data_IF_198075770439
#
_entry.id   IF_198075770439
#
_cell.length_a   1.000
_cell.length_b   1.000
_cell.length_c   1.000
_cell.angle_alpha   90.00
_cell.angle_beta   90.00
_cell.angle_gamma   90.00
#
_symmetry.space_group_name_H-M   'P 1'
#
loop_
_entity.id
_entity.type
_entity.pdbx_description
1 polymer ?
#
# COMPACT_ATOMS: atom_id res chain seq x y z
N UNK A 1 36.22 -74.03 -11.15
CA UNK A 1 36.64 -72.82 -10.69
C UNK A 1 35.93 -71.57 -10.82
N UNK A 2 34.62 -71.48 -11.27
CA UNK A 2 33.59 -70.41 -11.79
C UNK A 2 32.58 -69.93 -10.31
N UNK A 3 32.20 -70.89 -9.30
CA UNK A 3 31.11 -71.26 -8.64
C UNK A 3 31.25 -70.09 -7.24
N UNK A 4 32.97 -70.03 -7.40
CA UNK A 4 33.08 -69.61 -5.89
C UNK A 4 33.40 -67.31 -6.33
N UNK A 5 33.51 -67.13 -7.13
CA UNK A 5 33.81 -65.78 -7.69
C UNK A 5 32.37 -65.26 -7.23
N UNK A 6 30.76 -65.80 -7.64
CA UNK A 6 30.16 -64.98 -7.68
C UNK A 6 29.49 -64.97 -6.27
N UNK A 7 29.45 -65.30 -4.92
CA UNK A 7 29.75 -65.46 -3.75
C UNK A 7 29.78 -63.96 -2.84
N UNK A 8 31.02 -63.84 -3.60
CA UNK A 8 32.00 -62.56 -3.33
C UNK A 8 31.10 -60.85 -3.54
N UNK A 9 30.77 -61.00 -5.01
CA UNK A 9 30.19 -59.80 -5.22
C UNK A 9 28.32 -59.55 -4.64
N UNK A 10 27.70 -60.39 -4.54
CA UNK A 10 26.45 -60.88 -3.55
C UNK A 10 26.38 -60.26 -2.56
N UNK A 11 27.66 -60.60 -1.59
CA UNK A 11 27.78 -60.19 -0.22
C UNK A 11 28.32 -58.69 0.17
N UNK A 12 28.81 -58.49 -1.30
CA UNK A 12 29.21 -56.44 -1.20
C UNK A 12 28.24 -55.89 -1.58
N UNK A 13 27.64 -56.49 -2.57
CA UNK A 13 25.87 -55.52 -3.14
C UNK A 13 25.37 -55.79 -1.43
N UNK A 14 24.84 -56.65 -0.98
CA UNK A 14 24.21 -56.81 0.29
C UNK A 14 24.59 -55.96 1.34
N UNK A 15 25.87 -56.18 1.19
CA UNK A 15 26.58 -54.79 2.68
C UNK A 15 26.47 -53.53 1.79
N UNK A 16 26.79 -53.19 0.55
CA UNK A 16 26.65 -52.02 0.46
C UNK A 16 24.71 -51.30 0.42
N UNK A 17 24.27 -52.12 0.21
CA UNK A 17 22.87 -51.88 0.14
C UNK A 17 22.14 -51.32 1.50
N UNK A 18 22.51 -52.33 2.37
CA UNK A 18 22.57 -51.71 4.08
C UNK A 18 23.02 -50.78 4.42
N UNK A 19 24.32 -50.50 4.07
CA UNK A 19 24.88 -49.24 4.50
C UNK A 19 24.53 -47.79 3.61
N UNK A 20 23.66 -48.23 2.17
CA UNK A 20 23.14 -46.74 2.10
C UNK A 20 21.36 -46.71 2.74
N UNK A 21 20.82 -47.77 3.21
CA UNK A 21 19.33 -47.75 4.01
C UNK A 21 19.26 -47.16 5.07
N UNK A 22 20.72 -47.10 5.81
CA UNK A 22 21.11 -46.65 7.16
C UNK A 22 21.60 -45.59 6.99
N UNK A 23 22.13 -45.04 6.23
CA UNK A 23 22.33 -43.16 6.14
C UNK A 23 21.40 -42.42 5.60
N UNK A 24 19.99 -43.36 4.93
CA UNK A 24 18.72 -42.86 4.95
C UNK A 24 17.86 -42.57 6.24
N UNK A 25 18.56 -43.19 7.28
CA UNK A 25 17.27 -42.93 8.06
C UNK A 25 17.58 -42.42 9.16
N UNK A 26 19.13 -41.47 9.14
CA UNK A 26 19.58 -40.15 9.84
C UNK A 26 18.79 -38.95 9.38
N UNK A 27 17.66 -38.84 9.50
CA UNK A 27 16.72 -37.39 9.25
C UNK A 27 16.70 -37.02 11.04
N UNK A 28 17.17 -37.55 11.34
CA UNK A 28 17.05 -37.09 13.10
C UNK A 28 17.11 -35.67 13.63
N UNK A 29 15.57 -35.19 13.61
CA UNK A 29 15.63 -33.89 13.62
C UNK A 29 16.60 -33.27 14.73
N UNK A 30 17.66 -32.86 14.43
CA UNK A 30 18.20 -31.73 15.45
C UNK A 30 17.19 -31.11 16.10
N UNK A 31 16.69 -31.01 17.17
CA UNK A 31 16.56 -29.70 17.89
C UNK A 31 17.72 -29.21 18.20
N UNK A 32 17.22 -27.90 17.55
CA UNK A 32 18.09 -26.76 17.85
C UNK A 32 17.76 -26.29 19.26
N UNK A 33 18.32 -25.95 19.80
CA UNK A 33 17.98 -25.05 21.00
C UNK A 33 16.87 -24.46 21.13
N UNK A 34 15.97 -24.53 21.83
CA UNK A 34 14.59 -23.88 22.38
C UNK A 34 14.86 -22.57 21.74
N UNK A 35 14.36 -22.67 20.37
CA UNK A 35 13.31 -21.50 19.36
C UNK A 35 11.86 -21.76 19.59
N UNK A 36 11.24 -20.87 20.09
CA UNK A 36 9.85 -20.73 19.97
C UNK A 36 9.53 -21.02 18.03
N UNK A 37 8.51 -21.99 17.55
CA UNK A 37 8.40 -21.98 16.33
C UNK A 37 7.23 -21.61 16.06
N UNK A 38 7.35 -20.19 15.93
CA UNK A 38 6.03 -19.29 15.03
C UNK A 38 5.88 -19.88 13.56
N UNK A 39 4.33 -19.31 13.77
CA UNK A 39 3.28 -19.65 12.41
C UNK A 39 3.62 -18.67 11.47
N UNK A 40 3.98 -18.33 10.12
CA UNK A 40 4.14 -18.14 10.04
C UNK A 40 2.55 -17.16 8.82
N UNK A 41 2.52 -16.08 9.34
CA UNK A 41 1.30 -15.06 8.56
C UNK A 41 1.31 -14.89 7.10
N UNK A 42 0.92 -15.66 6.32
CA UNK A 42 1.30 -15.97 5.04
C UNK A 42 0.90 -14.32 4.05
N UNK A 43 1.77 -13.55 3.30
CA UNK A 43 1.56 -12.22 2.77
C UNK A 43 1.50 -12.69 1.15
N UNK A 44 0.66 -12.90 0.42
CA UNK A 44 0.85 -13.28 -1.22
C UNK A 44 1.10 -11.86 -1.63
N UNK A 45 0.72 -10.80 -1.60
CA UNK A 45 1.25 -9.39 -2.54
C UNK A 45 2.13 -8.76 -1.72
N UNK A 46 2.01 -8.66 -0.80
CA UNK A 46 3.50 -7.46 0.03
C UNK A 46 4.70 -8.16 0.33
N UNK A 47 5.42 -7.01 0.07
CA UNK A 47 6.88 -7.38 -0.05
C UNK A 47 7.49 -6.66 1.00
N UNK A 48 7.58 -6.04 1.01
CA UNK A 48 8.07 -5.05 2.47
C UNK A 48 7.73 -5.62 4.13
N UNK A 49 6.42 -6.68 4.19
CA UNK A 49 6.41 -7.09 5.15
C UNK A 49 5.88 -8.55 5.59
N UNK A 50 6.63 -8.71 6.72
CA UNK A 50 6.45 -10.11 7.04
C UNK A 50 6.56 -10.37 8.76
N UNK A 51 5.22 -11.31 8.82
CA UNK A 51 4.44 -11.44 9.98
C UNK A 51 4.48 -12.93 10.45
N UNK A 52 5.08 -13.10 11.77
CA UNK A 52 5.39 -14.91 12.55
C UNK A 52 4.61 -14.55 13.81
N UNK A 53 3.81 -15.48 14.33
CA UNK A 53 2.87 -15.32 15.28
C UNK A 53 3.40 -16.05 15.88
N UNK A 54 3.96 -16.52 16.98
CA UNK A 54 4.37 -17.12 18.15
C UNK A 54 2.95 -17.38 19.32
N UNK A 55 2.15 -16.76 19.01
CA UNK A 55 1.00 -17.06 19.96
C UNK A 55 0.66 -16.26 21.44
N UNK A 56 1.46 -15.48 22.22
CA UNK A 56 1.96 -14.34 23.26
C UNK A 56 1.79 -13.37 22.32
N UNK A 57 2.66 -13.28 21.19
CA UNK A 57 3.21 -12.10 20.30
C UNK A 57 3.49 -12.30 19.09
N UNK A 58 3.08 -11.26 18.03
CA UNK A 58 3.47 -11.63 16.89
C UNK A 58 4.89 -10.80 16.60
N UNK A 59 5.66 -11.51 15.86
CA UNK A 59 6.69 -10.57 15.63
C UNK A 59 6.29 -9.73 13.99
N UNK A 60 6.72 -8.51 13.47
CA UNK A 60 6.33 -8.07 12.39
C UNK A 60 7.63 -7.47 12.01
N UNK A 61 8.47 -7.76 10.50
CA UNK A 61 9.25 -7.17 9.83
C UNK A 61 9.05 -6.22 8.56
N UNK A 62 9.27 -5.12 9.15
CA UNK A 62 8.74 -4.11 7.70
C UNK A 62 11.11 -3.82 7.10
N UNK A 63 10.19 -4.65 5.88
CA UNK A 63 11.42 -4.52 5.08
C UNK A 63 12.27 -3.05 4.73
N UNK A 64 13.11 -2.91 4.39
CA UNK A 64 13.54 -1.24 3.92
C UNK A 64 13.51 -1.22 2.31
N UNK A 65 12.52 -0.27 1.95
CA UNK A 65 12.42 -0.16 0.65
C UNK A 65 13.63 0.42 -0.39
N UNK A 66 14.16 1.06 0.42
CA UNK A 66 15.70 2.21 -0.24
C UNK A 66 16.83 1.35 -0.21
N UNK A 67 16.95 -0.07 0.40
CA UNK A 67 18.09 -0.17 1.05
C UNK A 67 17.76 -1.77 1.06
N UNK A 68 18.06 -2.28 0.23
CA UNK A 68 17.53 -3.65 -0.23
C UNK A 68 18.13 -4.76 0.45
N UNK A 69 17.67 -6.19 1.20
CA UNK A 69 18.21 -7.24 2.51
C UNK A 69 18.26 -5.99 3.83
N UNK A 70 18.38 -4.98 4.28
CA UNK A 70 18.11 -4.24 5.59
C UNK A 70 16.66 -4.31 6.10
N UNK A 71 15.99 -4.33 7.50
CA UNK A 71 15.01 -4.00 8.14
C UNK A 71 15.04 -2.58 8.28
N UNK A 72 13.89 -2.14 7.94
CA UNK A 72 13.38 -0.45 8.03
C UNK A 72 12.79 -1.12 9.61
N UNK A 73 12.38 -1.53 10.12
CA UNK A 73 11.93 -2.00 11.61
C UNK A 73 11.63 -3.33 11.88
N UNK A 74 11.23 -3.55 12.95
CA UNK A 74 10.93 -4.89 13.65
C UNK A 74 9.99 -4.67 14.93
N UNK A 75 8.79 -4.71 14.98
CA UNK A 75 7.71 -4.81 15.98
C UNK A 75 7.56 -6.27 16.55
N UNK A 76 7.46 -6.03 17.89
CA UNK A 76 6.69 -7.28 18.42
C UNK A 76 5.30 -7.08 19.32
N UNK A 77 4.32 -7.42 18.39
CA UNK A 77 2.69 -7.17 18.66
C UNK A 77 2.43 -7.92 19.85
N UNK A 78 2.53 -7.81 21.02
CA UNK A 78 2.18 -8.47 22.10
C UNK A 78 0.61 -7.95 22.86
N UNK A 79 -0.39 -9.03 22.83
CA UNK A 79 -1.44 -8.91 23.33
C UNK A 79 -1.60 -8.38 24.29
N UNK A 80 -2.51 -7.92 24.69
CA UNK A 80 -3.09 -7.15 26.15
C UNK A 80 -3.27 -8.71 27.20
N UNK A 81 -2.73 -8.79 28.34
CA UNK A 81 -2.97 -10.03 28.78
C UNK A 81 -1.86 -11.64 28.70
N UNK A 82 -0.78 -11.20 27.66
CA UNK A 82 -0.12 -11.87 27.56
C UNK A 82 1.43 -11.26 28.20
N UNK A 83 1.90 -12.54 28.87
CA UNK A 83 3.62 -11.92 29.38
C UNK A 83 4.79 -12.60 28.67
N UNK A 84 5.16 -12.21 27.43
CA UNK A 84 6.30 -12.85 27.19
C UNK A 84 7.25 -12.17 27.96
N UNK A 85 8.95 -12.60 27.60
CA UNK A 85 9.76 -11.92 28.14
C UNK A 85 10.34 -10.58 27.38
N UNK A 86 9.24 -9.41 27.68
CA UNK A 86 9.51 -8.38 27.17
C UNK A 86 11.15 -7.67 27.15
N UNK A 87 11.53 -7.76 27.86
CA UNK A 87 13.01 -7.69 28.28
C UNK A 87 13.92 -7.99 27.08
N UNK A 88 13.96 -9.14 26.64
CA UNK A 88 14.39 -10.12 25.78
C UNK A 88 13.67 -9.14 24.24
N UNK A 89 12.49 -8.78 23.83
CA UNK A 89 12.16 -8.39 22.67
C UNK A 89 11.95 -6.77 22.59
N UNK A 90 12.25 -6.29 23.72
CA UNK A 90 12.87 -4.99 23.51
C UNK A 90 14.77 -4.77 22.86
N UNK A 91 15.48 -5.59 23.38
CA UNK A 91 16.56 -6.02 22.51
C UNK A 91 16.17 -6.10 20.68
N UNK A 92 15.25 -6.79 20.49
CA UNK A 92 15.61 -7.19 18.94
C UNK A 92 14.47 -6.45 18.39
N UNK A 93 13.44 -5.16 19.10
CA UNK A 93 12.81 -4.59 18.38
C UNK A 93 12.00 -3.42 19.55
N UNK A 94 11.20 -2.86 18.62
CA UNK A 94 9.95 -1.90 19.15
C UNK A 94 8.92 -3.04 19.47
N UNK A 95 8.29 -2.93 21.23
CA UNK A 95 7.06 -3.92 21.76
C UNK A 95 5.73 -2.80 21.43
N UNK A 96 4.96 -3.65 21.06
CA UNK A 96 3.40 -2.61 21.12
C UNK A 96 2.81 -3.21 21.36
N UNK A 97 2.01 -2.96 22.49
CA UNK A 97 0.93 -3.45 23.49
C UNK A 97 -0.26 -3.42 22.47
N UNK A 98 -1.32 -4.77 22.18
CA UNK A 98 -1.90 -4.86 21.15
C UNK A 98 -3.23 -5.18 21.88
N UNK A 99 -4.51 -4.77 21.35
CA UNK A 99 -5.18 -3.80 20.56
C UNK A 99 -5.01 -1.80 21.18
N UNK A 100 -4.07 -1.58 19.78
CA UNK A 100 -4.41 0.16 20.15
C UNK A 100 -5.50 0.73 20.63
N UNK A 101 -5.25 1.62 21.45
CA UNK A 101 -6.56 2.68 21.84
C UNK A 101 -6.65 4.08 21.79
N UNK A 102 -5.16 4.53 21.99
CA UNK A 102 -4.91 5.96 21.28
C UNK A 102 -4.10 5.86 20.71
N UNK A 103 -4.02 6.32 19.69
CA UNK A 103 -2.81 6.86 18.42
C UNK A 103 -3.19 7.86 17.56
N UNK A 104 -2.18 8.60 17.51
CA UNK A 104 -1.74 9.62 16.31
C UNK A 104 -1.48 9.06 15.03
N UNK A 105 -2.39 9.78 14.10
CA UNK A 105 -2.25 9.34 12.68
C UNK A 105 -1.66 10.91 11.91
N UNK A 106 -0.73 10.41 11.18
CA UNK A 106 0.16 11.82 10.79
C UNK A 106 -0.55 11.96 8.94
N UNK A 107 -1.09 10.82 8.62
CA UNK A 107 -1.95 10.96 7.31
C UNK A 107 -3.33 10.68 7.16
N UNK A 108 -4.08 11.26 6.37
CA UNK A 108 -6.05 10.84 6.17
C UNK A 108 -5.96 9.52 5.95
N UNK A 109 -4.83 8.95 4.94
CA UNK A 109 -4.64 7.50 4.64
C UNK A 109 -4.81 6.97 5.43
N UNK A 110 -3.86 6.33 6.79
CA UNK A 110 -4.16 5.25 8.31
C UNK A 110 -5.10 6.11 9.16
N UNK A 111 -5.86 7.44 8.97
CA UNK A 111 -7.21 8.00 9.47
C UNK A 111 -8.34 7.11 8.73
N UNK A 112 -8.80 6.93 7.71
CA UNK A 112 -9.25 6.46 7.16
C UNK A 112 -9.64 4.84 7.32
N UNK A 113 -8.00 4.43 6.96
CA UNK A 113 -8.01 3.12 6.97
C UNK A 113 -8.23 2.28 8.70
N UNK A 114 -8.04 3.24 9.22
CA UNK A 114 -8.81 3.08 11.08
C UNK A 114 -10.62 2.79 11.18
N UNK A 115 -11.16 3.81 10.40
CA UNK A 115 -12.72 3.52 9.98
C UNK A 115 -12.82 2.32 9.22
N UNK A 116 -11.90 2.68 7.93
CA UNK A 116 -12.44 0.76 7.39
C UNK A 116 -12.25 -0.44 8.76
N UNK A 117 -11.83 -0.31 9.06
CA UNK A 117 -11.22 -1.38 9.95
C UNK A 117 -12.44 -1.25 11.70
N UNK A 118 -13.37 -0.26 11.34
CA UNK A 118 -14.28 0.20 12.30
C UNK A 118 -13.39 0.50 13.77
N UNK A 119 -12.40 0.70 13.75
CA UNK A 119 -11.51 1.26 14.53
C UNK A 119 -11.15 2.90 15.03
N UNK A 120 -11.68 3.38 14.33
CA UNK A 120 -10.90 5.28 14.52
C UNK A 120 -11.99 5.51 15.61
N UNK A 121 -12.40 5.09 16.79
CA UNK A 121 -12.57 5.05 18.67
C UNK A 121 -10.92 5.20 18.79
N UNK A 122 -10.31 4.57 18.45
CA UNK A 122 -8.84 4.24 18.59
C UNK A 122 -7.71 5.80 18.51
N UNK A 123 -8.64 6.57 17.11
CA UNK A 123 -7.61 7.50 17.02
C UNK A 123 -7.81 8.91 17.87
N UNK A 124 -7.03 9.06 18.61
CA UNK A 124 -7.06 10.38 19.45
C UNK A 124 -6.81 11.69 19.35
N UNK A 125 -5.35 11.30 18.03
CA UNK A 125 -5.29 12.76 17.73
C UNK A 125 -4.82 12.80 16.07
N UNK A 126 -4.53 13.88 15.07
CA UNK A 126 -4.27 13.47 13.64
C UNK A 126 -3.88 15.08 13.22
N UNK A 127 -2.99 14.85 12.53
CA UNK A 127 -2.01 16.06 11.80
C UNK A 127 -3.29 15.92 10.34
N UNK A 128 -3.13 17.48 9.84
CA UNK A 128 -3.42 17.63 8.37
C UNK A 128 -4.41 17.60 8.75
N UNK A 129 -5.50 17.78 9.42
CA UNK A 129 -7.15 17.76 9.81
C UNK A 129 -7.88 18.33 8.50
N UNK A 130 -7.41 19.62 8.25
CA UNK A 130 -7.71 20.51 6.75
C UNK A 130 -7.95 19.27 5.56
N UNK A 131 -7.27 18.46 5.68
CA UNK A 131 -7.41 17.43 3.98
C UNK A 131 -8.04 16.16 4.41
N UNK A 132 -8.68 16.01 5.25
CA UNK A 132 -9.95 15.11 5.51
C UNK A 132 -10.71 15.25 4.89
N UNK A 133 -12.12 14.48 4.02
CA UNK A 133 -12.64 14.51 3.39
C UNK A 133 -13.81 13.53 4.02
N UNK A 134 -13.31 12.59 4.49
CA UNK A 134 -14.25 11.37 5.37
C UNK A 134 -15.41 12.12 6.08
N UNK A 135 -16.70 12.47 6.15
CA UNK A 135 -17.94 13.65 6.57
C UNK A 135 -17.80 12.80 7.77
N UNK A 136 -17.52 11.45 8.43
CA UNK A 136 -17.59 10.82 9.46
C UNK A 136 -16.06 11.31 10.53
N UNK A 137 -15.22 11.30 9.54
CA UNK A 137 -13.76 11.89 10.73
C UNK A 137 -13.49 13.25 10.48
N UNK A 138 -14.11 13.94 9.42
CA UNK A 138 -14.46 15.31 9.69
C UNK A 138 -15.39 15.67 10.96
N UNK A 139 -16.28 14.65 11.51
CA UNK A 139 -17.54 15.72 12.61
C UNK A 139 -16.76 15.12 13.98
N UNK A 140 -15.70 14.03 13.59
CA UNK A 140 -14.93 13.51 15.26
C UNK A 140 -13.97 14.54 15.48
N UNK A 141 -12.94 15.10 14.53
CA UNK A 141 -12.45 16.25 14.01
C UNK A 141 -13.31 17.49 14.97
N UNK A 142 -14.04 17.96 14.48
CA UNK A 142 -15.13 19.10 14.64
C UNK A 142 -15.68 19.08 16.04
N UNK A 143 -16.33 17.74 16.59
CA UNK A 143 -16.14 17.75 17.78
C UNK A 143 -15.07 17.17 18.88
N UNK A 144 -13.89 17.36 18.44
CA UNK A 144 -13.24 17.69 19.44
C UNK A 144 -12.29 16.08 19.92
N UNK A 145 -12.89 15.23 19.32
CA UNK A 145 -12.76 13.40 19.74
C UNK A 145 -11.68 12.97 19.15
N UNK A 146 -11.52 13.88 18.03
CA UNK A 146 -9.60 13.52 17.11
C UNK A 146 -9.46 14.95 17.38
N UNK A 147 -8.17 15.08 18.25
CA UNK A 147 -7.77 16.71 18.52
C UNK A 147 -6.54 16.62 17.00
N UNK A 148 -6.82 17.56 16.70
CA UNK A 148 -5.87 18.24 15.91
C UNK A 148 -4.38 18.54 16.45
N UNK A 149 -3.29 17.04 15.95
CA UNK A 149 -2.00 17.67 16.94
C UNK A 149 -0.88 18.72 15.68
N UNK A 150 -1.60 19.62 15.02
CA UNK A 150 -1.20 20.07 13.86
C UNK A 150 -0.70 19.78 12.21
N UNK A 151 0.58 20.21 11.60
CA UNK A 151 0.75 19.95 10.70
C UNK A 151 2.11 18.53 10.48
N UNK A 152 1.77 17.76 9.84
CA UNK A 152 2.79 16.22 9.85
C UNK A 152 4.39 17.15 9.48
N UNK A 153 4.15 18.55 8.99
CA UNK A 153 5.95 18.57 8.78
C UNK A 153 6.02 19.59 10.02
N UNK A 154 5.51 19.85 10.37
CA UNK A 154 5.36 20.71 11.72
C UNK A 154 4.31 20.12 13.24
N UNK A 155 4.45 19.64 13.61
CA UNK A 155 3.57 18.78 14.80
C UNK A 155 3.36 19.11 16.36
N UNK A 156 2.35 19.50 16.73
CA UNK A 156 2.09 20.33 18.09
C UNK A 156 2.74 19.06 19.11
N UNK A 157 3.89 18.64 19.33
CA UNK A 157 4.15 17.75 20.39
C UNK A 157 3.46 17.70 22.04
N UNK A 158 3.26 19.21 22.37
CA UNK A 158 2.77 19.24 23.39
C UNK A 158 1.61 18.90 23.68
N UNK A 159 0.68 18.38 22.22
CA UNK A 159 -0.69 18.17 22.42
C UNK A 159 -0.40 16.67 21.95
N UNK A 160 0.92 16.08 21.53
CA UNK A 160 0.89 14.64 21.53
C UNK A 160 1.22 13.99 22.90
N UNK A 161 1.88 14.99 23.17
CA UNK A 161 2.56 14.49 24.73
C UNK A 161 1.01 14.01 25.29
N UNK A 162 0.22 15.27 25.80
CA UNK A 162 -1.37 15.44 26.50
C UNK A 162 -1.97 13.99 25.99
N UNK A 163 -1.76 13.91 24.29
CA UNK A 163 -2.81 12.74 24.22
C UNK A 163 -2.05 11.32 25.17
N UNK A 164 -1.45 11.19 25.40
CA UNK A 164 -0.87 10.03 26.10
C UNK A 164 -0.60 8.89 24.88
N UNK A 165 -0.38 8.80 23.36
CA UNK A 165 -1.14 8.08 22.53
C UNK A 165 -0.02 6.50 23.12
N UNK A 166 -0.34 5.46 22.76
CA UNK A 166 -0.17 4.16 22.98
C UNK A 166 1.13 3.88 21.44
N UNK A 167 0.39 4.50 20.64
CA UNK A 167 1.63 4.81 19.14
C UNK A 167 1.24 5.67 18.38
N UNK A 168 2.02 6.16 17.00
CA UNK A 168 1.50 7.12 15.62
C UNK A 168 2.08 6.37 14.67
N UNK A 169 1.25 6.78 13.84
CA UNK A 169 1.32 6.15 12.48
C UNK A 169 1.99 7.34 11.82
N UNK A 170 3.42 7.11 10.92
CA UNK A 170 3.81 7.59 10.32
C UNK A 170 5.05 7.21 8.93
N UNK A 171 4.41 7.75 7.93
CA UNK A 171 4.84 7.52 6.61
C UNK A 171 6.45 7.76 6.77
N UNK A 172 7.87 6.30 6.40
CA UNK A 172 8.99 6.61 6.62
C UNK A 172 9.31 7.47 5.43
N UNK A 173 10.71 7.91 5.04
CA UNK A 173 11.27 8.76 3.67
C UNK A 173 12.44 8.34 3.97
N UNK A 174 12.93 8.34 2.73
CA UNK A 174 14.60 8.34 3.03
C UNK A 174 15.40 8.69 3.46
N UNK A 175 16.19 9.24 4.07
CA UNK A 175 17.22 9.38 4.45
C UNK A 175 16.58 11.04 6.00
N UNK A 176 15.43 10.38 6.05
CA UNK A 176 14.92 11.66 7.26
C UNK A 176 15.56 11.42 7.99
N UNK A 177 16.42 10.78 8.56
CA UNK A 177 17.26 11.40 10.19
C UNK A 177 16.48 10.89 11.29
N UNK A 178 15.35 10.42 11.05
CA UNK A 178 14.50 9.77 12.06
C UNK A 178 13.18 10.85 12.12
N UNK A 179 12.22 10.68 13.46
CA UNK A 179 11.46 11.50 12.83
C UNK A 179 11.25 13.02 13.60
N UNK A 180 12.70 13.50 14.25
CA UNK A 180 12.68 14.27 15.06
C UNK A 180 12.51 14.57 16.41
N UNK A 181 11.82 15.41 16.82
CA UNK A 181 11.20 15.41 18.21
C UNK A 181 10.22 14.51 18.57
N UNK A 182 9.24 14.32 17.65
CA UNK A 182 8.36 13.28 17.59
C UNK A 182 8.80 11.86 18.17
N UNK A 183 9.92 11.00 17.19
CA UNK A 183 10.47 10.17 17.46
C UNK A 183 11.36 10.43 19.25
N UNK A 184 11.64 11.32 19.95
CA UNK A 184 12.39 11.15 20.98
C UNK A 184 10.91 11.12 22.24
N UNK A 185 9.83 10.98 21.26
CA UNK A 185 8.62 11.42 22.86
C UNK A 185 8.60 9.64 23.50
N UNK A 186 9.82 8.67 23.31
CA UNK A 186 9.10 7.36 23.83
C UNK A 186 8.27 6.37 23.12
N UNK A 187 7.36 7.06 22.62
CA UNK A 187 6.06 6.45 22.14
C UNK A 187 6.51 5.52 20.87
N UNK A 188 5.65 4.70 20.71
CA UNK A 188 5.84 3.31 19.54
C UNK A 188 5.41 4.17 18.38
N UNK A 189 6.75 4.40 17.21
CA UNK A 189 6.65 4.69 15.67
C UNK A 189 5.73 3.35 14.88
N UNK A 190 4.23 3.54 14.49
CA UNK A 190 4.49 2.49 13.25
C UNK A 190 4.90 3.12 11.79
N UNK A 191 5.63 2.26 11.49
CA UNK A 191 6.16 2.58 10.48
C UNK A 191 5.41 2.54 9.23
N UNK A 192 4.93 3.39 8.73
CA UNK A 192 3.72 3.24 7.76
C UNK A 192 4.42 3.16 5.88
N UNK A 193 5.49 2.04 5.65
CA UNK A 193 6.18 1.70 4.64
C UNK A 193 5.22 1.14 3.40
N UNK A 194 3.77 0.66 3.80
CA UNK A 194 2.36 0.26 2.83
C UNK A 194 2.87 1.39 1.52
N UNK A 195 2.75 2.90 0.93
CA UNK A 195 3.00 3.35 -0.11
C UNK A 195 4.09 3.23 -0.99
N UNK A 196 5.43 2.43 -0.33
CA UNK A 196 6.19 1.78 -1.16
C UNK A 196 6.54 0.37 -1.87
N UNK A 197 5.13 -0.22 -1.34
CA UNK A 197 4.99 -1.39 -2.40
C UNK A 197 4.63 -1.44 -3.71
N UNK A 198 5.06 -1.98 -4.32
CA UNK A 198 5.37 -2.18 -6.05
C UNK A 198 4.42 -2.34 -6.55
N UNK A 199 3.47 -2.93 -5.74
CA UNK A 199 1.67 -3.60 -6.63
C UNK A 199 0.93 -2.71 -5.62
N UNK A 200 -0.59 -2.66 -6.47
CA UNK A 200 -1.64 -2.10 -5.26
C UNK A 200 -2.30 -2.68 -4.67
N UNK A 201 -2.01 -4.35 -5.36
CA UNK A 201 -2.57 -5.75 -3.70
C UNK A 201 -1.45 -5.95 -2.71
N UNK A 202 -0.24 -5.44 -2.97
CA UNK A 202 0.95 -5.48 -2.04
C UNK A 202 0.45 -4.29 -1.05
N UNK A 203 0.18 -2.85 -1.24
CA UNK A 203 -0.36 -1.90 -0.36
C UNK A 203 -1.21 -2.30 0.04
N UNK A 204 -2.60 -2.93 -0.65
CA UNK A 204 -4.00 -2.84 0.36
C UNK A 204 -3.27 -4.42 1.42
N UNK A 205 -2.56 -5.61 1.08
CA UNK A 205 -2.60 -6.49 1.89
C UNK A 205 -2.03 -6.07 3.48
N UNK A 206 -1.47 -4.77 3.44
CA UNK A 206 -1.17 -4.25 4.62
C UNK A 206 -2.19 -3.83 5.75
N UNK A 207 -3.70 -3.83 5.24
CA UNK A 207 -4.59 -4.19 5.74
C UNK A 207 -4.53 -4.76 7.76
N UNK A 208 -3.95 -6.14 7.08
CA UNK A 208 -3.50 -6.95 8.02
C UNK A 208 -2.91 -6.53 9.04
N UNK A 209 -1.63 -5.77 8.71
CA UNK A 209 -1.26 -5.51 9.60
C UNK A 209 -1.63 -4.28 10.61
N UNK A 210 -1.91 -3.25 10.35
CA UNK A 210 -3.30 -2.97 10.71
C UNK A 210 -4.43 -3.50 11.71
N UNK A 211 -5.12 -3.95 10.97
CA UNK A 211 -6.21 -5.30 12.32
C UNK A 211 -5.44 -6.22 13.39
N UNK A 212 -4.00 -6.67 13.23
CA UNK A 212 -3.44 -7.03 14.18
C UNK A 212 -3.39 -5.50 15.33
N UNK A 213 -3.02 -4.36 14.37
CA UNK A 213 -2.49 -3.12 15.56
C UNK A 213 -3.99 -2.71 16.60
N UNK A 214 -5.31 -3.11 15.53
CA UNK A 214 -6.08 -2.50 16.11
C UNK A 214 -7.14 -4.03 16.58
N UNK A 215 -6.57 -5.03 16.73
CA UNK A 215 -7.32 -6.25 17.62
C UNK A 215 -8.75 -6.67 16.26
N UNK A 216 -8.75 -6.04 14.74
CA UNK A 216 -9.90 -6.19 14.14
C UNK A 216 -9.42 -7.07 12.57
N UNK A 217 -8.17 -8.07 13.47
CA UNK A 217 -7.77 -8.77 11.83
C UNK A 217 -8.84 -9.92 11.26
N UNK A 218 -9.42 -10.50 11.65
CA UNK A 218 -10.59 -10.97 10.71
C UNK A 218 -11.62 -9.94 9.57
N UNK A 219 -11.83 -8.67 10.53
CA UNK A 219 -12.29 -7.76 9.51
C UNK A 219 -11.44 -7.65 8.26
N UNK A 220 -9.98 -7.08 8.85
CA UNK A 220 -8.66 -6.54 8.10
C UNK A 220 -8.67 -8.01 6.91
N UNK A 221 -8.51 -9.15 7.55
CA UNK A 221 -8.79 -9.90 6.45
C UNK A 221 -9.96 -10.25 5.38
N UNK A 222 -10.92 -10.17 5.72
CA UNK A 222 -12.66 -9.99 4.90
C UNK A 222 -12.25 -8.96 4.12
N UNK A 223 -12.26 -8.22 4.43
CA UNK A 223 -11.91 -6.82 3.50
C UNK A 223 -11.33 -6.91 2.43
N UNK A 224 -9.70 -7.65 3.03
CA UNK A 224 -8.43 -7.43 2.22
C UNK A 224 -8.70 -8.97 0.96
N UNK A 225 -9.62 -10.07 1.47
CA UNK A 225 -9.89 -10.66 0.59
C UNK A 225 -10.97 -10.52 -0.53
N UNK A 226 -11.99 -9.37 -0.47
CA UNK A 226 -12.75 -8.81 -0.74
C UNK A 226 -12.12 -8.31 -2.36
N UNK A 227 -11.22 -7.05 -1.57
CA UNK A 227 -10.20 -6.46 -2.21
C UNK A 227 -9.42 -7.18 -3.26
N UNK A 228 -9.14 -8.37 -3.42
CA UNK A 228 -8.11 -8.89 -3.81
C UNK A 228 -9.04 -9.51 -4.53
N UNK A 229 -10.31 -10.74 -4.58
CA UNK A 229 -10.90 -10.86 -5.56
C UNK A 229 -11.86 -9.87 -6.65
N UNK A 230 -12.23 -8.60 -6.09
CA UNK A 230 -12.75 -7.99 -6.73
C UNK A 230 -11.53 -7.68 -8.27
N UNK A 231 -9.99 -7.36 -7.35
CA UNK A 231 -9.31 -7.07 -7.98
C UNK A 231 -9.03 -7.80 -8.84
N UNK A 232 -8.86 -8.99 -8.86
CA UNK A 232 -8.53 -9.77 -9.96
C UNK A 232 -9.53 -10.25 -10.75
N UNK A 233 -10.88 -10.20 -10.65
CA UNK A 233 -11.96 -10.02 -11.48
C UNK A 233 -11.78 -9.04 -12.54
N UNK A 234 -11.44 -8.08 -11.81
CA UNK A 234 -11.36 -6.63 -12.67
C UNK A 234 -10.10 -7.04 -14.06
N UNK A 235 -9.25 -7.59 -13.29
CA UNK A 235 -7.94 -7.76 -14.36
C UNK A 235 -8.71 -8.69 -15.19
N UNK A 236 -9.41 -9.85 -15.20
CA UNK A 236 -9.72 -11.18 -15.63
C UNK A 236 -10.53 -10.08 -17.06
N UNK A 237 -11.39 -9.67 -16.56
CA UNK A 237 -12.58 -9.09 -17.59
C UNK A 237 -11.67 -7.47 -18.33
N UNK A 238 -11.05 -6.83 -18.15
CA UNK A 238 -9.91 -6.29 -18.88
C UNK A 238 -9.17 -6.63 -19.84
N UNK A 239 -8.34 -7.93 -19.39
CA UNK A 239 -7.52 -8.84 -20.51
C UNK A 239 -8.23 -8.86 -21.74
N UNK A 240 -9.64 -9.79 -21.31
CA UNK A 240 -10.24 -10.09 -22.61
C UNK A 240 -10.69 -8.81 -23.63
N UNK A 241 -10.53 -7.90 -23.84
CA UNK A 241 -11.12 -6.54 -24.30
C UNK A 241 -10.26 -6.77 -25.36
N UNK A 242 -10.28 -6.24 -26.68
CA UNK A 242 -9.96 -6.11 -27.71
C UNK A 242 -9.28 -5.01 -28.32
N UNK A 243 -10.17 -3.78 -27.85
CA UNK A 243 -9.16 -2.63 -27.84
C UNK A 243 -8.44 -2.22 -26.26
N UNK A 244 -6.72 -1.38 -26.75
CA UNK A 244 -6.32 -0.91 -25.73
C UNK A 244 -6.09 0.71 -26.03
N UNK A 245 -7.17 1.65 -25.44
CA UNK A 245 -7.14 2.95 -25.71
C UNK A 245 -5.98 3.41 -25.32
N UNK A 246 -5.11 4.28 -25.50
CA UNK A 246 -3.70 5.27 -25.34
C UNK A 246 -4.34 5.98 -24.16
N UNK A 247 -3.69 6.57 -22.95
CA UNK A 247 -4.18 7.29 -22.00
C UNK A 247 -2.94 8.33 -21.28
N UNK A 248 -3.73 8.78 -21.15
CA UNK A 248 -2.39 10.39 -20.44
C UNK A 248 -2.81 10.58 -19.17
N UNK A 249 -2.03 10.51 -18.37
CA UNK A 249 -2.47 10.76 -16.54
C UNK A 249 -1.96 12.44 -16.42
N UNK A 250 -2.88 12.80 -15.38
CA UNK A 250 -2.11 14.06 -14.31
C UNK A 250 -2.51 15.78 -15.47
N UNK A 251 -1.34 16.40 -15.19
CA UNK A 251 -1.67 18.13 -15.71
C UNK A 251 -0.51 18.58 -15.17
N UNK A 252 -0.25 19.48 -15.76
CA UNK A 252 0.84 20.23 -15.34
C UNK A 252 0.79 20.98 -13.60
N UNK A 253 1.88 21.01 -12.92
CA UNK A 253 1.77 21.36 -11.96
C UNK A 253 2.49 22.70 -11.86
N UNK A 254 2.31 23.87 -11.89
CA UNK A 254 3.17 25.26 -11.95
C UNK A 254 4.22 24.33 -13.50
N UNK A 255 4.91 24.23 -13.50
CA UNK A 255 6.11 24.14 -14.59
C UNK A 255 6.19 22.78 -15.14
N UNK A 256 5.92 22.14 -14.48
CA UNK A 256 6.47 20.77 -13.82
C UNK A 256 4.92 19.39 -14.46
N UNK A 257 5.22 18.74 -14.85
CA UNK A 257 4.01 17.52 -15.47
C UNK A 257 4.59 16.43 -14.77
N UNK A 258 4.34 15.94 -13.81
CA UNK A 258 4.47 14.66 -13.18
C UNK A 258 3.49 13.63 -13.27
N UNK A 259 3.79 12.60 -13.86
CA UNK A 259 3.45 11.75 -14.38
C UNK A 259 3.71 10.29 -14.00
N UNK A 260 2.67 9.49 -13.80
CA UNK A 260 3.31 8.17 -13.00
C UNK A 260 4.24 7.24 -14.11
N UNK A 261 5.25 6.93 -13.12
CA UNK A 261 6.50 5.93 -13.89
C UNK A 261 5.86 4.75 -14.18
N UNK A 262 5.80 3.86 -15.14
CA UNK A 262 5.70 2.52 -15.89
C UNK A 262 5.89 1.49 -14.83
N UNK A 263 6.78 1.35 -14.05
CA UNK A 263 6.67 0.63 -12.62
C UNK A 263 6.35 0.87 -11.55
N UNK A 264 5.72 2.15 -11.45
CA UNK A 264 4.81 2.71 -9.83
C UNK A 264 3.81 2.09 -10.39
N UNK A 265 2.80 2.01 -8.75
CA UNK A 265 1.46 1.33 -8.26
C UNK A 265 0.56 1.82 -9.54
N UNK A 266 0.62 2.98 -10.11
CA UNK A 266 -0.32 3.88 -10.84
C UNK A 266 -0.18 2.91 -12.24
N UNK A 267 1.21 3.04 -12.45
CA UNK A 267 1.33 2.32 -14.12
C UNK A 267 1.25 0.76 -14.34
N UNK A 268 1.21 0.42 -12.97
CA UNK A 268 0.72 -1.61 -12.66
C UNK A 268 -0.50 -1.60 -12.92
N UNK A 269 -1.08 -0.34 -12.33
CA UNK A 269 -2.90 -0.35 -12.43
C UNK A 269 -3.50 -0.52 -14.16
N UNK A 270 -2.60 0.95 -14.65
CA UNK A 270 -3.12 1.04 -15.97
C UNK A 270 -2.85 0.05 -16.38
N UNK A 271 -1.95 -0.88 -16.64
CA UNK A 271 -1.23 -1.96 -17.53
C UNK A 271 -2.63 -2.99 -17.34
N UNK A 272 -2.75 -3.74 -15.77
CA UNK A 272 -4.05 -4.45 -15.25
C UNK A 272 -5.13 -3.59 -16.02
N UNK A 273 -5.67 -2.51 -15.86
CA UNK A 273 -6.61 -1.87 -16.76
C UNK A 273 -6.51 -2.14 -18.39
N UNK A 274 -5.21 -3.07 -18.68
CA UNK A 274 -5.84 -2.93 -20.50
C UNK A 274 -5.62 -1.92 -21.45
N UNK A 275 -5.18 -0.70 -20.74
CA UNK A 275 -4.58 0.77 -21.15
C UNK A 275 -3.23 0.78 -21.93
N UNK A 276 -3.52 1.47 -23.23
CA UNK A 276 -1.88 1.68 -23.73
C UNK A 276 -1.44 3.13 -22.99
N UNK A 277 -0.98 2.98 -21.51
CA UNK A 277 -0.22 4.27 -20.69
C UNK A 277 1.17 4.61 -21.86
N UNK A 278 0.66 5.85 -22.14
CA UNK A 278 1.95 6.66 -22.84
C UNK A 278 3.58 6.52 -22.14
N UNK A 279 3.60 6.10 -20.98
CA UNK A 279 4.90 6.06 -20.32
C UNK A 279 4.94 4.65 -19.34
N UNK A 280 4.48 3.57 -20.28
CA UNK A 280 4.26 2.18 -19.63
C UNK A 280 6.06 1.50 -19.54
N UNK A 281 6.68 1.80 -20.48
CA UNK A 281 7.85 1.70 -20.35
C UNK A 281 8.97 2.41 -19.65
N UNK A 282 8.41 3.22 -18.90
CA UNK A 282 9.39 4.16 -17.71
C UNK A 282 9.51 3.34 -17.04
N UNK A 283 10.63 3.16 -16.27
CA UNK A 283 11.24 2.45 -15.46
C UNK A 283 11.17 2.80 -13.83
N UNK A 284 10.47 4.32 -13.75
CA UNK A 284 10.73 4.68 -12.21
C UNK A 284 9.52 3.75 -11.53
N UNK A 285 9.88 3.60 -10.05
CA UNK A 285 8.35 2.99 -9.52
C UNK A 285 7.96 4.30 -9.00
N UNK A 286 8.26 5.75 -9.17
CA UNK A 286 7.59 6.59 -8.18
C UNK A 286 7.31 7.38 -9.60
N UNK A 287 6.86 8.50 -9.46
CA UNK A 287 6.36 10.01 -10.36
C UNK A 287 7.62 10.20 -11.17
N UNK A 288 7.21 11.00 -12.50
CA UNK A 288 8.26 11.26 -13.30
C UNK A 288 8.00 13.03 -13.69
N UNK A 289 9.07 13.54 -12.99
CA UNK A 289 8.75 15.03 -13.36
C UNK A 289 9.45 15.11 -14.95
N UNK A 290 8.19 15.77 -15.81
CA UNK A 290 8.43 15.88 -17.24
C UNK A 290 8.15 17.57 -17.28
N UNK A 291 8.76 18.02 -18.47
CA UNK A 291 8.18 19.35 -19.07
C UNK A 291 6.97 18.87 -20.29
N UNK A 292 6.36 19.85 -20.24
CA UNK A 292 5.14 19.89 -21.04
C UNK A 292 5.63 19.68 -22.58
N UNK A 293 6.66 20.32 -23.44
CA UNK A 293 6.97 19.42 -24.48
C UNK A 293 7.28 18.28 -24.62
N UNK A 294 7.67 17.80 -24.03
CA UNK A 294 8.22 15.86 -23.37
C UNK A 294 7.11 15.36 -23.44
N UNK A 295 5.86 15.87 -23.21
CA UNK A 295 4.59 14.68 -22.52
C UNK A 295 3.42 14.62 -23.80
N UNK A 296 3.68 16.25 -24.39
CA UNK A 296 3.06 16.74 -26.00
C UNK A 296 4.00 15.87 -27.08
N UNK A 297 5.11 15.46 -26.71
CA UNK A 297 5.57 14.47 -27.93
C UNK A 297 5.24 13.40 -28.11
N UNK A 298 5.04 12.80 -26.45
CA UNK A 298 4.49 11.44 -26.49
C UNK A 298 2.92 11.05 -26.16
N UNK A 299 2.39 11.79 -25.44
CA UNK A 299 1.02 11.21 -25.41
C UNK A 299 -0.10 12.04 -26.17
N UNK A 300 0.37 13.42 -26.94
CA UNK A 300 -0.73 14.11 -27.62
C UNK A 300 -1.72 13.54 -28.16
N UNK A 301 -1.00 12.07 -29.02
CA UNK A 301 -2.51 11.31 -29.27
C UNK A 301 -3.03 10.64 -28.95
N UNK A 302 -3.10 10.30 -27.33
CA UNK A 302 -3.59 9.75 -26.46
C UNK A 302 -4.94 9.91 -26.69
N UNK A 303 -5.83 9.07 -26.28
CA UNK A 303 -7.31 8.96 -26.88
C UNK A 303 -8.18 9.40 -25.68
N UNK A 304 -7.56 8.91 -24.04
CA UNK A 304 -7.90 9.50 -22.71
C UNK A 304 -7.08 10.14 -21.92
N UNK A 305 -7.78 11.18 -21.27
CA UNK A 305 -6.74 11.94 -20.68
C UNK A 305 -7.38 12.07 -19.03
N UNK A 306 -7.12 11.07 -18.07
CA UNK A 306 -7.79 11.41 -16.34
C UNK A 306 -6.39 11.97 -15.73
N UNK A 307 -7.16 13.53 -14.95
CA UNK A 307 -6.36 13.91 -14.33
C UNK A 307 -6.79 14.39 -13.20
N UNK A 308 -5.42 14.91 -12.29
CA UNK A 308 -6.00 14.94 -11.01
C UNK A 308 -6.09 16.57 -10.68
N UNK A 309 -6.92 17.10 -9.85
CA UNK A 309 -7.17 18.53 -9.33
C UNK A 309 -7.32 18.81 -8.05
N UNK A 310 -7.36 20.00 -7.58
CA UNK A 310 -8.17 20.75 -6.69
C UNK A 310 -8.75 21.64 -6.94
N UNK A 311 -9.95 21.49 -7.00
CA UNK A 311 -10.94 22.82 -7.22
C UNK A 311 -10.73 23.88 -5.96
N UNK A 312 -10.13 25.10 -6.43
CA UNK A 312 -10.15 26.16 -5.03
C UNK A 312 -11.39 26.39 -4.78
N UNK A 313 -12.81 26.13 -5.19
CA UNK A 313 -14.10 26.98 -4.78
C UNK A 313 -15.39 25.52 -5.30
N UNK A 314 -15.84 26.10 -4.98
CA UNK A 314 -17.42 24.36 -5.10
C UNK A 314 -17.48 24.76 -6.86
N UNK A 315 -16.63 25.70 -7.91
CA UNK A 315 -17.11 25.86 -9.06
C UNK A 315 -16.53 24.79 -9.49
N UNK A 316 -17.48 23.93 -10.99
CA UNK A 316 -17.02 23.17 -11.94
C UNK A 316 -15.95 23.27 -12.26
N UNK A 317 -14.89 22.70 -12.40
CA UNK A 317 -13.80 21.92 -13.20
C UNK A 317 -14.02 21.77 -14.70
N UNK A 318 -13.79 22.45 -15.65
CA UNK A 318 -14.24 22.39 -17.33
C UNK A 318 -13.39 21.98 -17.61
N UNK A 319 -13.43 22.06 -18.94
CA UNK A 319 -12.73 22.39 -20.33
C UNK A 319 -12.00 23.09 -20.45
N UNK A 320 -12.49 24.40 -20.13
CA UNK A 320 -12.42 26.18 -20.32
C UNK A 320 -11.19 26.33 -19.07
N UNK A 321 -11.93 25.50 -18.21
CA UNK A 321 -10.77 25.86 -17.01
C UNK A 321 -9.49 25.08 -17.32
N UNK A 322 -9.45 23.69 -17.17
CA UNK A 322 -8.41 23.64 -17.91
C UNK A 322 -7.38 23.99 -18.79
N UNK A 323 -7.83 24.30 -20.36
CA UNK A 323 -7.58 25.42 -21.14
C UNK A 323 -7.17 26.59 -20.64
N UNK A 324 -7.88 27.32 -19.50
CA UNK A 324 -7.00 28.52 -19.33
C UNK A 324 -5.64 28.61 -18.22
N UNK A 325 -5.47 27.25 -17.34
CA UNK A 325 -4.56 26.57 -16.75
C UNK A 325 -3.16 27.29 -17.74
N UNK A 326 -3.63 26.12 -19.17
CA UNK A 326 -2.04 26.01 -19.87
C UNK A 326 -3.07 25.81 -21.44
N UNK A 327 -2.81 27.19 -22.28
CA UNK A 327 -3.31 26.89 -23.90
C UNK A 327 -2.73 25.67 -24.44
N UNK A 328 -1.50 25.30 -24.09
CA UNK A 328 -0.81 24.11 -24.86
C UNK A 328 -1.57 23.28 -24.87
N UNK A 329 -2.39 22.89 -23.74
CA UNK A 329 -3.45 21.69 -23.77
C UNK A 329 -4.24 21.42 -25.34
N UNK A 330 -4.96 22.42 -25.80
CA UNK A 330 -5.55 22.34 -27.15
C UNK A 330 -4.73 21.33 -27.85
N UNK A 331 -3.80 21.29 -28.31
CA UNK A 331 -2.81 20.42 -29.00
C UNK A 331 -3.23 18.97 -28.35
N UNK A 332 -4.19 18.40 -27.44
CA UNK A 332 -4.17 17.04 -27.10
C UNK A 332 -5.56 16.47 -27.67
N UNK A 333 -5.25 15.36 -28.46
CA UNK A 333 -5.84 14.95 -29.20
C UNK A 333 -7.28 14.58 -28.06
N UNK A 334 -7.51 13.94 -26.81
CA UNK A 334 -7.95 14.15 -25.50
C UNK A 334 -8.91 15.13 -25.77
N UNK A 335 -8.28 16.07 -25.63
CA UNK A 335 -8.72 17.62 -25.20
C UNK A 335 -9.40 18.33 -26.00
N UNK A 336 -9.27 17.77 -27.17
CA UNK A 336 -9.93 18.21 -28.64
C UNK A 336 -11.37 17.44 -29.02
N UNK A 337 -11.41 16.11 -28.35
CA UNK A 337 -12.08 15.54 -28.51
C UNK A 337 -13.48 15.31 -27.40
N UNK A 338 -13.09 15.82 -26.24
CA UNK A 338 -14.03 16.06 -25.09
C UNK A 338 -13.57 15.14 -24.27
N UNK A 339 -12.61 14.02 -24.58
CA UNK A 339 -12.20 12.60 -23.61
C UNK A 339 -11.34 13.34 -22.59
N UNK A 340 -11.42 14.07 -21.50
CA UNK A 340 -11.37 14.39 -20.22
C UNK A 340 -11.77 14.18 -18.92
N UNK A 341 -10.93 13.62 -18.28
CA UNK A 341 -12.12 13.06 -17.15
C UNK A 341 -11.11 13.41 -15.89
N UNK A 342 -11.96 13.97 -15.05
CA UNK A 342 -10.66 14.83 -13.60
C UNK A 342 -11.71 13.86 -12.57
N UNK A 343 -10.62 14.09 -11.63
CA UNK A 343 -10.73 14.19 -10.14
C UNK A 343 -10.44 15.20 -9.25
N UNK A 344 -11.41 15.48 -8.95
CA UNK A 344 -11.27 16.49 -7.94
C UNK A 344 -10.79 15.74 -6.74
N UNK A 345 -9.54 16.19 -6.25
CA UNK A 345 -9.23 15.53 -4.74
C UNK A 345 -9.16 15.91 -3.47
N UNK A 346 -10.06 16.77 -3.51
CA UNK A 346 -10.60 17.99 -2.66
C UNK A 346 -11.71 17.30 -2.24
N UNK A 347 -12.78 17.22 -2.77
CA UNK A 347 -13.83 16.79 -2.68
C UNK A 347 -14.00 15.06 -2.81
N UNK A 348 -13.33 14.25 -3.02
CA UNK A 348 -13.83 12.84 -3.61
C UNK A 348 -12.51 12.29 -2.22
N UNK A 349 -12.77 11.09 -2.39
CA UNK A 349 -12.32 9.67 -0.91
C UNK A 349 -10.71 9.68 -1.64
N UNK A 350 -10.43 10.16 -3.04
CA UNK A 350 -9.48 9.07 -3.61
C UNK A 350 -8.27 9.12 -2.73
N UNK A 351 -7.85 9.58 -2.10
CA UNK A 351 -6.43 9.40 -1.52
C UNK A 351 -6.74 8.66 -0.04
N UNK A 352 -7.87 8.91 0.52
CA UNK A 352 -8.37 8.05 1.80
C UNK A 352 -8.70 6.86 1.26
N UNK A 353 -9.14 6.01 0.12
CA UNK A 353 -9.72 4.80 -0.01
C UNK A 353 -8.86 4.19 -1.11
N UNK A 354 -8.60 4.93 -1.75
CA UNK A 354 -7.87 3.95 -2.82
C UNK A 354 -6.52 3.12 -2.11
N UNK A 355 -5.47 3.69 -1.60
CA UNK A 355 -4.42 2.94 -0.81
C UNK A 355 -4.93 1.57 -0.97
N UNK A 356 -5.83 0.68 -0.13
CA UNK A 356 -6.47 -0.06 0.34
C UNK A 356 -7.75 -0.53 -0.32
N UNK A 357 -8.00 0.20 -0.75
CA UNK A 357 -9.20 -0.25 -2.14
C UNK A 357 -8.77 0.19 -3.58
N UNK A 358 -7.91 -0.83 -4.30
CA UNK A 358 -7.26 -0.25 -5.39
C UNK A 358 -8.05 -0.69 -6.40
N UNK A 359 -9.58 -1.83 -6.04
CA UNK A 359 -10.28 -2.47 -6.83
C UNK A 359 -11.26 -0.98 -7.42
N UNK A 360 -11.45 -0.08 -6.48
CA UNK A 360 -12.38 1.05 -6.96
C UNK A 360 -11.52 2.10 -8.07
N UNK A 361 -10.48 2.03 -7.79
CA UNK A 361 -10.05 2.78 -9.10
C UNK A 361 -9.50 2.27 -10.07
N UNK A 362 -9.34 0.71 -10.24
CA UNK A 362 -8.91 -0.10 -11.05
C UNK A 362 -10.17 -0.30 -11.64
N UNK A 363 -11.73 -0.03 -11.51
CA UNK A 363 -13.06 -0.09 -11.92
C UNK A 363 -13.07 1.08 -12.16
N UNK A 364 -12.51 1.96 -11.97
CA UNK A 364 -12.88 3.30 -12.84
C UNK A 364 -12.33 3.58 -14.09
N UNK A 365 -10.87 3.18 -14.09
CA UNK A 365 -9.70 2.82 -15.32
C UNK A 365 -10.14 1.96 -16.28
N UNK A 366 -11.05 0.82 -15.93
CA UNK A 366 -11.72 0.10 -17.27
C UNK A 366 -12.86 0.76 -17.13
N UNK A 367 -13.96 1.16 -16.60
CA UNK A 367 -14.62 1.48 -17.14
C UNK A 367 -14.92 2.64 -17.76
N UNK A 368 -14.04 3.85 -18.00
CA UNK A 368 -13.47 4.46 -18.60
C UNK A 368 -12.80 4.24 -19.99
N UNK A 369 -11.79 3.65 -19.94
CA UNK A 369 -11.30 2.45 -21.17
C UNK A 369 -12.14 1.60 -21.82
N UNK A 370 -12.84 1.10 -20.97
CA UNK A 370 -13.69 -0.17 -21.92
C UNK A 370 -15.31 -0.07 -21.34
N UNK A 371 -16.12 0.78 -21.77
CA UNK A 371 -17.16 1.24 -21.95
C UNK A 371 -18.47 0.29 -21.97
N UNK A 372 -17.57 -0.80 -23.07
CA UNK A 372 -18.67 -1.90 -23.42
C UNK A 372 -18.80 -2.86 -22.38
N UNK A 373 -17.70 -2.73 -21.52
CA UNK A 373 -17.57 -3.77 -20.20
C UNK A 373 -19.48 -3.64 -19.18
N UNK A 374 -19.67 -2.65 -19.50
CA UNK A 374 -20.42 -2.21 -18.44
C UNK A 374 -20.72 -2.16 -17.49
N UNK A 375 -19.33 -1.92 -16.27
CA UNK A 375 -19.07 -2.34 -15.26
C UNK A 375 -19.95 -0.71 -13.95
N UNK A 376 -20.71 0.27 -15.01
CA UNK A 376 -21.54 0.98 -14.70
C UNK A 376 -20.84 2.23 -14.04
N UNK A 377 -20.93 3.33 -13.30
CA UNK A 377 -20.19 4.98 -13.28
C UNK A 377 -19.04 4.82 -12.76
N UNK A 378 -17.59 5.62 -13.26
CA UNK A 378 -16.74 5.93 -12.54
C UNK A 378 -17.18 6.41 -11.07
N UNK A 379 -16.25 6.02 -9.98
CA UNK A 379 -16.14 6.86 -8.74
C UNK A 379 -16.12 8.00 -8.58
N UNK A 380 -14.04 8.13 -9.58
CA UNK A 380 -13.60 8.57 -8.69
C UNK A 380 -13.20 9.79 -10.01
N UNK A 381 -13.19 9.33 -11.30
CA UNK A 381 -12.88 10.42 -12.32
C UNK A 381 -14.44 10.37 -13.16
N UNK A 382 -14.91 12.11 -13.59
CA UNK A 382 -15.85 12.58 -14.39
C UNK A 382 -15.60 13.01 -15.09
N UNK A 383 -16.18 12.52 -16.10
CA UNK A 383 -15.92 14.11 -17.61
C UNK A 383 -16.03 14.94 -17.33
N UNK A 384 -15.12 16.15 -17.22
CA UNK A 384 -15.36 17.06 -17.50
C UNK A 384 -16.37 18.20 -18.54
N UNK A 385 -17.10 18.89 -18.07
CA UNK A 385 -17.75 19.46 -18.94
C UNK A 385 -16.99 20.10 -19.90
N UNK A 386 -17.87 21.20 -21.00
CA UNK A 386 -17.13 21.83 -22.19
C UNK A 386 -16.77 23.49 -21.18
#
# INVERSE_FOLDING_TARGET
>A
MICHRMNKYLVLNILSFFIIVTLCASCGSRKTAGGEQGDTLLMRHAQLLQMVDFGSYTEVSVQNPWHKGQLLHRYFLVKKGAEPDESSLRQRGTVVRVPLTHTVAFTTVHASLLQQLHAESALAGMADVEYVHSPSLKQLCKSGKIVNVGSSLSPDVERIIALQPDAMFLSPFDNSGGYGKVGELGVPVIECADYMESTALGRAEWIRFYGLLTGREHLADSIFRQVETNYQELCRKASQTKTRPTLLMDKLTGSVWYVPGGKSTLGSMLRDAAVSYVFADDTHAGSVALPFEKVLEQGSTATLWLLRYESPLLDTYTLQTLLSEYHGYARMKAFQHGQCYGCDTRSSLFYEEVPFRPDLLLSDFITLAHPELQLGSSRYFIRLPQ
#
